data_IF_161405761655
#
_entry.id   IF_161405761655
#
_cell.length_a   1.000
_cell.length_b   1.000
_cell.length_c   1.000
_cell.angle_alpha   90.00
_cell.angle_beta   90.00
_cell.angle_gamma   90.00
#
_symmetry.space_group_name_H-M   'P 1'
#
loop_
_entity.id
_entity.type
_entity.pdbx_description
1 polymer ?
#
# COMPACT_ATOMS: atom_id res chain seq x y z
N UNK A 1 -1.18 -25.81 -6.87
CA UNK A 1 -1.65 -25.55 -5.09
C UNK A 1 -1.45 -24.08 -4.86
N UNK A 2 -2.57 -23.63 -4.27
CA UNK A 2 -2.89 -21.98 -4.48
C UNK A 2 -1.93 -21.83 -2.87
N UNK A 3 -0.38 -21.00 -2.76
CA UNK A 3 0.17 -20.96 -1.39
C UNK A 3 -0.27 -19.89 -0.64
N UNK A 4 -0.89 -20.33 0.41
CA UNK A 4 -1.40 -19.13 1.37
C UNK A 4 0.07 -17.81 1.64
N UNK A 5 -0.69 -17.06 1.40
CA UNK A 5 0.53 -15.85 1.59
C UNK A 5 0.69 -15.46 3.38
N UNK A 6 1.65 -15.25 3.58
CA UNK A 6 1.69 -14.83 5.21
C UNK A 6 2.06 -13.29 5.13
N UNK A 7 0.75 -12.49 5.73
CA UNK A 7 0.75 -10.81 5.84
C UNK A 7 1.31 -11.29 7.28
N UNK A 8 2.27 -9.74 7.44
CA UNK A 8 2.94 -9.25 8.41
C UNK A 8 2.79 -7.93 8.23
N UNK A 9 2.09 -7.10 9.18
CA UNK A 9 2.11 -6.05 9.80
C UNK A 9 3.20 -5.28 10.10
N UNK A 10 3.97 -4.58 9.06
CA UNK A 10 5.46 -3.66 9.72
C UNK A 10 5.32 -2.82 10.04
N UNK A 11 4.36 -1.88 10.17
CA UNK A 11 3.94 0.10 10.64
C UNK A 11 2.52 0.19 10.46
N UNK A 12 2.68 0.23 11.70
CA UNK A 12 1.08 1.02 11.81
C UNK A 12 0.82 2.72 12.04
N UNK A 13 0.66 3.58 11.53
CA UNK A 13 -0.03 4.94 11.78
C UNK A 13 -1.29 5.23 11.71
N UNK A 14 -1.46 6.61 11.70
CA UNK A 14 -2.95 6.86 11.45
C UNK A 14 -3.14 6.69 10.09
N UNK A 15 -2.32 6.90 9.77
CA UNK A 15 -2.31 7.95 8.12
C UNK A 15 -2.18 7.11 6.95
N UNK A 16 -0.86 6.15 7.33
CA UNK A 16 -0.18 4.89 6.52
C UNK A 16 0.29 4.18 7.22
N UNK A 17 0.28 2.66 6.77
CA UNK A 17 0.11 1.33 6.97
C UNK A 17 1.05 0.68 6.24
N UNK A 18 1.81 -0.29 6.46
CA UNK A 18 2.99 -0.89 5.87
C UNK A 18 2.81 -2.16 5.60
N UNK A 19 2.64 -3.12 4.99
CA UNK A 19 2.42 -4.76 5.48
C UNK A 19 3.46 -5.37 3.99
N UNK A 20 4.16 -6.73 4.61
CA UNK A 20 4.95 -7.48 4.03
C UNK A 20 4.19 -8.69 3.52
N UNK A 21 4.26 -8.92 2.13
CA UNK A 21 3.88 -10.39 1.82
C UNK A 21 5.26 -11.35 1.86
N UNK A 22 5.01 -12.52 2.59
CA UNK A 22 5.52 -13.68 2.46
C UNK A 22 5.03 -14.90 1.84
N UNK A 23 5.62 -15.65 0.80
CA UNK A 23 5.44 -16.83 0.56
C UNK A 23 5.46 -17.83 2.10
N UNK A 24 4.91 -19.58 1.04
CA UNK A 24 5.25 -20.24 2.13
C UNK A 24 6.84 -20.38 2.17
N UNK A 25 7.77 -20.07 1.54
CA UNK A 25 9.30 -20.02 1.61
C UNK A 25 9.49 -19.28 2.54
N UNK A 26 8.80 -18.18 2.80
CA UNK A 26 9.69 -17.46 3.73
C UNK A 26 10.25 -16.21 2.90
N UNK A 27 9.89 -16.16 1.55
CA UNK A 27 10.39 -15.14 0.55
C UNK A 27 9.68 -13.82 0.64
N UNK A 28 9.73 -12.63 0.50
CA UNK A 28 8.80 -11.66 0.38
C UNK A 28 8.83 -11.68 -1.60
N UNK A 29 7.06 -11.72 -1.10
CA UNK A 29 6.41 -10.61 -2.45
C UNK A 29 6.41 -9.86 -3.24
N UNK A 30 5.83 -9.31 -2.21
CA UNK A 30 5.95 -7.50 -2.10
C UNK A 30 5.80 -6.76 -0.68
N UNK A 31 5.53 -5.90 -0.57
CA UNK A 31 4.94 -4.79 0.62
C UNK A 31 3.89 -4.02 -0.58
N UNK A 32 3.01 -3.55 1.13
CA UNK A 32 1.86 -2.62 0.39
C UNK A 32 2.22 -1.75 1.40
N UNK A 33 1.99 -0.45 0.80
CA UNK A 33 2.20 0.70 1.50
C UNK A 33 1.11 1.17 1.09
N UNK A 34 0.26 1.09 2.22
CA UNK A 34 -1.47 1.53 2.33
C UNK A 34 -1.24 3.53 2.70
N UNK A 35 -1.80 4.09 2.07
CA UNK A 35 -1.41 5.58 2.37
C UNK A 35 -3.32 6.31 2.81
N UNK A 36 -3.50 6.58 3.17
CA UNK A 36 -5.02 7.50 3.77
C UNK A 36 -4.84 8.41 3.98
N UNK A 37 -4.98 9.70 2.58
CA UNK A 37 -4.92 10.90 2.28
C UNK A 37 -5.91 11.66 3.09
N UNK A 38 -6.77 11.47 3.31
CA UNK A 38 -7.85 12.35 4.45
C UNK A 38 -8.73 13.40 4.00
N UNK A 39 -8.68 13.54 2.64
CA UNK A 39 -9.63 14.19 2.21
C UNK A 39 -10.55 13.60 0.55
N UNK A 40 -11.51 14.40 0.09
CA UNK A 40 -12.03 13.69 -0.78
C UNK A 40 -11.42 13.17 -1.67
N UNK A 41 -11.86 11.67 -2.93
CA UNK A 41 -11.19 11.54 -4.20
C UNK A 41 -11.12 12.52 -4.97
N UNK A 42 -10.14 12.69 -6.22
CA UNK A 42 -10.30 13.47 -7.16
C UNK A 42 -10.42 13.08 -8.53
N UNK A 43 -10.68 13.38 -9.88
CA UNK A 43 -10.85 12.51 -10.78
C UNK A 43 -9.72 11.88 -11.56
N UNK A 44 -8.30 12.90 -11.24
CA UNK A 44 -6.79 12.60 -10.95
C UNK A 44 -5.95 11.14 -10.36
N UNK A 45 -6.61 10.76 -9.01
CA UNK A 45 -6.75 9.84 -8.54
C UNK A 45 -7.42 8.40 -9.29
N UNK A 46 -7.61 8.62 -10.27
CA UNK A 46 -8.20 7.28 -10.74
C UNK A 46 -7.63 7.28 -12.76
N UNK A 47 -6.25 7.14 -13.24
CA UNK A 47 -6.11 7.45 -13.86
C UNK A 47 -6.67 6.38 -15.10
N UNK A 48 -7.10 5.23 -14.93
CA UNK A 48 -7.66 4.55 -15.55
C UNK A 48 -8.98 4.91 -15.97
N UNK A 49 -9.86 6.01 -15.23
CA UNK A 49 -10.64 6.59 -16.20
C UNK A 49 -10.77 7.67 -16.85
N UNK A 50 -9.82 8.17 -17.43
CA UNK A 50 -9.08 8.76 -18.55
C UNK A 50 -9.60 8.70 -19.89
N UNK A 51 -10.38 9.41 -20.12
CA UNK A 51 -11.18 8.73 -21.37
C UNK A 51 -12.34 7.61 -21.25
N UNK A 52 -12.78 7.55 -20.61
CA UNK A 52 -13.79 6.82 -19.97
C UNK A 52 -14.90 7.74 -19.46
N UNK A 53 -14.48 8.38 -18.22
CA UNK A 53 -15.38 9.55 -17.94
C UNK A 53 -15.00 10.39 -17.86
N UNK A 54 -16.03 11.66 -17.98
CA UNK A 54 -15.77 13.32 -17.70
C UNK A 54 -15.50 13.57 -16.43
N UNK A 55 -14.05 14.44 -16.72
CA UNK A 55 -13.60 15.06 -14.98
C UNK A 55 -15.15 15.84 -14.42
N UNK A 56 -15.58 16.35 -14.90
CA UNK A 56 -17.07 17.77 -14.85
C UNK A 56 -18.15 16.38 -13.97
N UNK A 57 -18.11 15.44 -14.21
CA UNK A 57 -18.56 14.43 -14.00
C UNK A 57 -18.50 13.23 -12.95
N UNK A 58 -17.09 13.15 -12.46
CA UNK A 58 -16.53 12.88 -11.40
C UNK A 58 -17.02 12.96 -9.96
N UNK A 59 -17.54 11.94 -9.38
CA UNK A 59 -18.60 11.92 -8.00
C UNK A 59 -17.54 11.24 -7.38
N UNK A 60 -16.51 11.97 -6.16
CA UNK A 60 -15.34 11.27 -5.41
C UNK A 60 -16.13 11.01 -4.29
N UNK A 61 -15.73 9.69 -3.37
CA UNK A 61 -15.74 9.59 -1.63
C UNK A 61 -15.33 10.23 -0.97
N UNK A 62 -16.02 10.60 0.48
CA UNK A 62 -15.46 11.81 1.38
C UNK A 62 -13.97 11.69 1.37
N UNK A 63 -13.51 10.41 1.41
CA UNK A 63 -11.87 9.77 1.88
C UNK A 63 -11.32 9.18 0.61
N UNK A 64 -9.93 9.52 0.68
CA UNK A 64 -9.34 8.58 -0.92
C UNK A 64 -7.97 8.13 -0.18
N UNK A 65 -8.12 6.33 -0.64
CA UNK A 65 -6.96 5.91 -0.01
C UNK A 65 -6.25 5.58 -1.37
N UNK A 66 -4.76 5.49 -1.77
CA UNK A 66 -3.93 4.82 -2.32
C UNK A 66 -3.00 3.77 -1.57
N UNK A 67 -3.23 2.91 -2.47
CA UNK A 67 -2.61 1.42 -1.89
C UNK A 67 -1.10 1.07 -2.86
N UNK A 68 0.41 1.50 -2.41
CA UNK A 68 1.08 0.82 -3.65
C UNK A 68 2.20 -0.33 -3.46
N UNK A 69 1.38 -1.03 -4.03
CA UNK A 69 2.25 -2.19 -4.23
C UNK A 69 3.70 -2.38 -4.99
N UNK A 70 4.93 -2.29 -4.25
CA UNK A 70 5.94 -2.78 -4.02
C UNK A 70 6.70 -3.76 -3.87
N UNK A 71 7.20 -4.24 -5.18
CA UNK A 71 7.80 -5.53 -5.96
C UNK A 71 9.47 -5.63 -6.09
N UNK A 72 10.45 -6.56 -6.24
CA UNK A 72 11.32 -6.05 -7.28
C UNK A 72 11.23 -6.97 -8.49
N UNK A 73 10.13 -6.94 -8.90
CA UNK A 73 9.69 -7.51 -10.58
C UNK A 73 8.13 -7.27 -10.59
N UNK A 74 7.96 -7.24 -12.28
CA UNK A 74 6.53 -7.56 -12.44
C UNK A 74 6.29 -8.61 -11.88
N UNK A 75 5.12 -8.64 -11.25
CA UNK A 75 4.28 -9.57 -10.66
C UNK A 75 3.21 -10.10 -11.69
N UNK A 76 2.74 -11.47 -11.28
CA UNK A 76 2.16 -12.23 -13.04
C UNK A 76 0.33 -12.50 -12.04
N UNK A 77 -0.16 -11.81 -13.60
CA UNK A 77 -1.68 -11.33 -13.27
C UNK A 77 -3.08 -11.98 -12.32
N UNK A 78 -2.08 -13.43 -11.80
CA UNK A 78 -3.22 -14.41 -10.92
C UNK A 78 -2.02 -14.18 -9.51
N UNK A 79 -1.18 -13.07 -9.13
CA UNK A 79 -0.77 -13.08 -8.47
C UNK A 79 -1.48 -11.28 -7.75
N UNK A 80 -1.41 -10.71 -8.83
CA UNK A 80 -1.70 -9.26 -8.50
C UNK A 80 -3.67 -9.19 -7.81
N UNK A 81 -4.17 -10.15 -8.63
CA UNK A 81 -5.82 -10.28 -9.12
C UNK A 81 -5.81 -10.88 -7.44
N UNK A 82 -5.00 -11.81 -6.34
CA UNK A 82 -5.44 -12.22 -5.65
C UNK A 82 -4.67 -10.84 -4.19
N UNK A 83 -3.80 -10.21 -4.43
CA UNK A 83 -3.35 -8.92 -3.85
C UNK A 83 -4.52 -8.24 -3.79
N UNK A 84 -5.09 -7.64 -4.86
CA UNK A 84 -6.45 -6.87 -4.72
C UNK A 84 -7.59 -6.87 -4.02
N UNK A 85 -8.01 -8.00 -4.43
CA UNK A 85 -8.54 -8.83 -3.58
C UNK A 85 -8.21 -9.08 -1.90
N UNK A 86 -6.91 -8.87 -1.06
CA UNK A 86 -7.09 -8.74 0.08
C UNK A 86 -6.75 -6.88 0.75
N UNK A 87 -6.62 -6.03 -0.95
CA UNK A 87 -6.09 -4.96 -0.56
C UNK A 87 -7.97 -4.38 -0.65
N UNK A 88 -9.16 -4.71 -1.17
CA UNK A 88 -9.92 -4.65 -1.02
C UNK A 88 -10.39 -4.91 0.40
N UNK A 89 -9.79 -6.46 1.14
CA UNK A 89 -10.56 -6.75 2.17
C UNK A 89 -10.29 -5.39 3.19
N UNK A 90 -9.06 -4.92 3.20
CA UNK A 90 -8.48 -4.15 4.00
C UNK A 90 -8.89 -2.77 4.44
N UNK A 91 -9.82 -2.60 3.13
CA UNK A 91 -10.33 -0.80 2.77
C UNK A 91 -11.90 -0.98 2.83
N UNK A 92 -12.47 -1.78 2.67
CA UNK A 92 -14.01 -2.20 2.32
C UNK A 92 -14.56 -1.81 3.47
N UNK A 93 -14.53 -1.86 5.10
CA UNK A 93 -14.66 -1.54 6.56
C UNK A 93 -14.80 0.40 6.33
N UNK A 94 -14.57 0.59 5.29
CA UNK A 94 -14.11 2.31 5.67
C UNK A 94 -15.06 2.98 5.16
N UNK A 95 -15.91 3.89 5.28
CA UNK A 95 -17.56 4.40 5.13
C UNK A 95 -17.09 5.15 3.91
N UNK A 96 -17.64 5.66 2.91
CA UNK A 96 -17.35 6.48 1.90
C UNK A 96 -16.33 6.30 1.57
N UNK A 97 -15.07 5.89 1.05
CA UNK A 97 -13.73 5.51 0.79
C UNK A 97 -13.68 5.11 -0.45
N UNK A 98 -13.26 5.78 -1.42
CA UNK A 98 -12.25 5.51 -2.41
C UNK A 98 -11.03 4.71 -2.41
N UNK A 99 -10.71 3.71 -3.02
CA UNK A 99 -9.32 3.67 -3.24
C UNK A 99 -8.71 3.29 -4.35
N UNK A 100 -7.63 3.39 -4.78
CA UNK A 100 -6.65 3.04 -6.52
C UNK A 100 -5.82 2.19 -5.46
N UNK A 101 -5.24 1.58 -6.43
CA UNK A 101 -3.59 1.05 -6.38
C UNK A 101 -2.30 1.49 -7.81
N UNK A 102 -1.23 1.11 -7.17
CA UNK A 102 -0.08 1.45 -8.22
C UNK A 102 1.02 0.51 -8.04
N UNK A 103 1.86 0.16 -8.64
CA UNK A 103 3.33 -0.62 -9.07
C UNK A 103 4.37 -0.42 -8.96
N UNK A 104 4.83 -0.11 -8.02
CA UNK A 104 6.26 0.53 -7.76
C UNK A 104 7.68 -0.47 -7.54
N UNK A 105 8.05 -1.13 -8.87
CA UNK A 105 9.35 -2.16 -8.96
C UNK A 105 10.82 -1.16 -8.38
N UNK A 106 11.32 -2.12 -7.07
CA UNK A 106 12.47 -1.49 -7.04
C UNK A 106 12.82 -2.95 -5.89
N UNK A 107 14.36 -2.73 -6.02
CA UNK A 107 15.13 -3.29 -5.27
C UNK A 107 14.30 -3.73 -3.50
N UNK A 108 14.34 -5.18 -2.72
CA UNK A 108 14.12 -4.41 -1.27
C UNK A 108 14.85 -4.38 -0.59
N UNK A 109 15.18 -3.71 0.37
CA UNK A 109 16.15 -3.85 1.32
C UNK A 109 16.76 -4.82 1.61
N UNK A 110 18.54 -4.98 1.68
CA UNK A 110 19.00 -6.27 2.41
C UNK A 110 18.83 -6.90 3.45
N UNK A 111 18.15 -5.76 4.63
CA UNK A 111 17.61 -6.36 5.59
C UNK A 111 16.08 -5.42 6.05
N UNK A 112 15.14 -6.36 6.07
CA UNK A 112 13.66 -6.17 6.37
C UNK A 112 13.84 -5.86 7.79
N UNK A 113 14.86 -5.74 8.62
CA UNK A 113 14.99 -6.09 9.94
C UNK A 113 13.87 -5.51 10.61
N UNK A 114 13.77 -4.60 11.73
CA UNK A 114 13.06 -3.55 12.69
C UNK A 114 13.60 -2.80 12.24
N UNK A 115 12.92 -1.52 12.17
CA UNK A 115 13.16 -0.22 12.60
C UNK A 115 13.44 0.95 11.35
N UNK A 116 14.29 1.97 11.65
CA UNK A 116 13.83 3.46 11.17
C UNK A 116 14.51 3.22 9.52
N UNK A 117 15.27 2.20 9.21
CA UNK A 117 15.78 2.22 7.88
C UNK A 117 14.58 1.81 6.82
N UNK A 118 13.32 1.46 7.27
CA UNK A 118 12.12 1.11 6.87
C UNK A 118 11.65 2.89 6.03
N UNK A 119 11.98 3.55 7.05
CA UNK A 119 11.26 4.87 6.33
C UNK A 119 12.26 5.33 5.66
N UNK A 120 13.47 5.32 5.64
CA UNK A 120 15.01 5.52 4.53
C UNK A 120 14.10 4.77 3.28
N UNK A 121 14.10 4.04 3.25
CA UNK A 121 13.31 3.11 2.03
C UNK A 121 12.07 3.54 1.55
N UNK A 122 11.02 3.71 2.46
CA UNK A 122 9.66 4.53 1.70
C UNK A 122 9.86 5.80 1.47
N UNK A 123 10.34 6.67 1.97
CA UNK A 123 10.77 8.07 1.88
C UNK A 123 10.69 8.70 -0.07
N UNK A 124 11.46 7.93 -0.56
CA UNK A 124 11.20 8.28 -1.96
C UNK A 124 10.19 8.05 -2.83
N UNK A 125 9.23 7.02 -2.14
CA UNK A 125 7.90 6.33 -2.98
C UNK A 125 6.87 7.40 -2.04
N UNK A 126 7.02 7.49 -1.13
CA UNK A 126 6.18 8.88 -0.40
C UNK A 126 5.78 9.96 -1.11
N UNK A 127 7.54 10.35 -1.78
CA UNK A 127 7.83 12.06 -2.30
C UNK A 127 6.96 11.83 -3.83
N UNK A 128 7.46 10.77 -4.46
CA UNK A 128 6.76 10.41 -5.82
C UNK A 128 5.35 9.78 -5.85
N UNK A 129 4.67 10.20 -4.58
CA UNK A 129 3.13 9.52 -4.15
C UNK A 129 2.76 11.27 -4.01
N UNK A 130 3.40 12.24 -3.68
CA UNK A 130 3.08 13.70 -3.31
C UNK A 130 2.17 13.08 -1.93
N UNK A 131 3.13 12.27 -1.27
CA UNK A 131 2.27 12.15 0.36
C UNK A 131 2.79 12.85 1.62
N UNK A 132 2.63 13.60 1.87
CA UNK A 132 3.31 14.85 2.75
C UNK A 132 3.10 14.46 4.38
N UNK A 133 4.07 13.64 5.30
CA UNK A 133 3.94 13.07 6.11
C UNK A 133 5.09 13.04 6.87
N UNK A 134 4.83 13.47 8.14
CA UNK A 134 6.45 13.72 9.04
C UNK A 134 6.68 12.71 9.74
N UNK A 135 7.48 11.73 9.22
CA UNK A 135 8.08 10.13 9.97
C UNK A 135 9.04 10.74 10.90
N UNK A 136 8.88 11.64 11.61
CA UNK A 136 10.95 11.93 12.11
C UNK A 136 10.38 11.27 13.76
N UNK A 137 9.65 11.41 13.98
CA UNK A 137 9.22 11.18 14.99
C UNK A 137 9.52 9.54 15.22
N UNK A 138 9.20 9.00 14.07
CA UNK A 138 8.81 7.42 14.38
C UNK A 138 10.05 6.92 14.60
N UNK A 139 10.12 5.58 15.60
CA UNK A 139 11.05 4.86 16.23
C UNK A 139 10.91 3.48 16.34
N UNK A 140 12.39 2.67 16.37
CA UNK A 140 11.76 1.17 16.30
C UNK A 140 10.45 0.05 16.89
N UNK A 141 10.41 1.62 18.20
CA UNK A 141 8.94 0.73 18.79
C UNK A 141 7.78 1.00 18.09
N UNK A 142 7.55 1.73 16.80
CA UNK A 142 6.53 1.73 16.04
C UNK A 142 5.99 0.45 15.36
N UNK A 143 7.18 -0.29 15.35
CA UNK A 143 7.47 -1.34 14.01
C UNK A 143 6.71 -2.81 15.34
N UNK A 144 5.82 -3.01 14.90
CA UNK A 144 5.32 -4.11 15.81
C UNK A 144 4.40 -5.09 14.70
N UNK A 145 5.18 -6.21 14.32
CA UNK A 145 4.88 -7.28 13.91
C UNK A 145 3.56 -7.97 14.23
N UNK A 146 2.47 -8.10 14.00
CA UNK A 146 1.51 -8.23 13.81
C UNK A 146 1.26 -9.41 12.69
N UNK A 147 1.54 -10.41 12.73
CA UNK A 147 0.87 -11.82 11.68
C UNK A 147 -0.35 -11.86 11.77
N UNK A 148 -0.92 -11.46 10.89
CA UNK A 148 -3.01 -11.67 10.74
C UNK A 148 -2.82 -13.17 10.67
N UNK A 149 -3.23 -13.77 11.83
CA UNK A 149 -3.63 -15.32 11.45
C UNK A 149 -5.23 -15.36 10.42
#
# INVERSE_FOLDING_TARGET
>A
MIGMWKWIRMLKLRDLELFRLDDQDGETVCMLLILDYRRPSVFDDFPILKGIEDEDSFEGAENYIHTVIISEKTLEQHMVDRILEVIEGLVEHKPDCDNNHSFYITKFPDYFGVGTHLIEYIQPILDKMNFDIDLTYITDKHFNYLTQE
#
